data_IF_724965915947
#
_entry.id   IF_724965915947
#
_cell.length_a   1.000
_cell.length_b   1.000
_cell.length_c   1.000
_cell.angle_alpha   90.00
_cell.angle_beta   90.00
_cell.angle_gamma   90.00
#
_symmetry.space_group_name_H-M   'P 1'
#
loop_
_entity.id
_entity.type
_entity.pdbx_description
1 polymer ?
#
# COMPACT_ATOMS: atom_id res chain seq x y z
N UNK A 1 1.64 15.31 -4.64
CA UNK A 1 1.89 14.51 -3.12
C UNK A 1 2.48 13.05 -3.59
N UNK A 2 3.46 12.40 -3.76
CA UNK A 2 3.49 10.94 -3.73
C UNK A 2 3.05 10.19 -2.49
N UNK A 3 1.81 9.70 -2.26
CA UNK A 3 1.36 9.22 -1.16
C UNK A 3 1.14 7.77 -0.98
N UNK A 4 1.86 6.92 0.13
CA UNK A 4 1.60 5.42 -0.17
C UNK A 4 0.86 5.17 1.67
N UNK A 5 -0.61 4.54 0.78
CA UNK A 5 -1.94 4.85 2.28
C UNK A 5 -1.83 2.83 2.36
N UNK A 6 -2.12 2.46 3.56
CA UNK A 6 -2.20 0.83 4.08
C UNK A 6 -2.69 0.46 4.88
N UNK A 7 -3.99 -0.53 5.18
CA UNK A 7 -4.60 -0.97 6.16
C UNK A 7 -4.41 -2.25 6.45
N UNK A 8 -4.02 -2.81 7.26
CA UNK A 8 -4.11 -4.04 7.94
C UNK A 8 -4.76 -4.49 8.93
N UNK A 9 -5.54 -3.86 9.80
CA UNK A 9 -6.97 -3.89 10.76
C UNK A 9 -7.83 -5.15 10.19
N UNK A 10 -8.03 -5.76 9.61
CA UNK A 10 -8.86 -6.49 9.31
C UNK A 10 -7.61 -8.13 8.51
N UNK A 11 -8.98 -9.03 7.71
CA UNK A 11 -8.15 -10.50 7.60
C UNK A 11 -7.79 -10.02 6.30
N UNK A 12 -8.38 -8.93 5.45
CA UNK A 12 -7.56 -8.20 4.19
C UNK A 12 -6.58 -6.92 4.25
N UNK A 13 -5.46 -7.18 3.60
CA UNK A 13 -4.76 -6.04 3.53
C UNK A 13 -4.75 -5.18 2.37
N UNK A 14 -4.72 -3.95 2.91
CA UNK A 14 -4.96 -3.16 1.49
C UNK A 14 -3.62 -2.16 1.45
N UNK A 15 -3.99 -1.57 0.58
CA UNK A 15 -2.84 -0.95 -0.27
C UNK A 15 -3.37 0.11 -0.86
N UNK A 16 -2.58 1.29 -1.46
CA UNK A 16 -2.93 2.62 -2.36
C UNK A 16 -1.37 3.16 -2.06
N UNK A 17 -1.00 3.53 -3.94
CA UNK A 17 -0.01 4.70 -4.12
C UNK A 17 -0.99 6.01 -4.69
N UNK A 18 -0.65 6.84 -4.29
CA UNK A 18 -1.25 8.31 -5.11
C UNK A 18 -0.21 8.84 -5.55
N UNK A 19 0.28 9.23 -6.88
CA UNK A 19 1.05 10.06 -7.16
C UNK A 19 0.84 11.91 -7.41
N UNK A 20 1.81 12.24 -7.23
CA UNK A 20 1.72 14.24 -7.51
C UNK A 20 0.74 14.37 -8.91
N UNK A 21 0.87 13.59 -9.96
CA UNK A 21 0.30 13.47 -11.38
C UNK A 21 -0.87 13.24 -11.33
N UNK A 22 -1.50 12.69 -10.00
CA UNK A 22 -3.23 12.42 -10.08
C UNK A 22 -3.31 10.58 -10.22
N UNK A 23 -2.37 9.72 -10.92
CA UNK A 23 -2.77 8.24 -10.74
C UNK A 23 -2.67 7.55 -9.62
N UNK A 24 -3.52 6.81 -9.64
CA UNK A 24 -3.95 5.96 -8.44
C UNK A 24 -3.37 4.70 -8.51
N UNK A 25 -2.49 3.81 -8.00
CA UNK A 25 -2.33 2.62 -8.04
C UNK A 25 -2.58 1.57 -6.70
N UNK A 26 -3.66 1.06 -6.42
CA UNK A 26 -4.56 0.31 -5.56
C UNK A 26 -3.96 -1.50 -5.53
N UNK A 27 -4.17 -2.12 -4.75
CA UNK A 27 -4.28 -3.64 -4.80
C UNK A 27 -4.36 -4.16 -2.95
N UNK A 28 -5.74 -4.96 -3.14
CA UNK A 28 -5.36 -6.09 -1.93
C UNK A 28 -4.72 -8.00 -1.62
N UNK A 29 -3.33 -7.29 -1.43
CA UNK A 29 -3.33 -8.61 -1.57
C UNK A 29 -4.10 -9.31 -0.95
N UNK A 30 -3.87 -11.28 -1.42
CA UNK A 30 -4.69 -12.84 -1.02
C UNK A 30 -4.53 -12.28 0.73
N UNK A 31 -5.61 -12.88 1.26
CA UNK A 31 -5.40 -13.10 2.65
C UNK A 31 -4.33 -14.07 3.07
N UNK A 32 -4.87 -15.13 2.48
CA UNK A 32 -4.30 -16.57 2.72
C UNK A 32 -3.23 -16.67 2.93
N UNK A 33 -2.23 -16.26 2.80
CA UNK A 33 -0.77 -16.07 3.18
C UNK A 33 -0.22 -15.28 3.97
N UNK A 34 -0.56 -16.10 5.39
CA UNK A 34 -0.02 -15.36 6.60
C UNK A 34 0.47 -13.95 6.62
N UNK A 35 -0.53 -12.78 6.22
CA UNK A 35 -1.00 -11.79 6.56
C UNK A 35 0.20 -10.44 6.16
N UNK A 36 1.50 -10.78 6.68
CA UNK A 36 2.75 -10.01 6.46
C UNK A 36 3.62 -10.24 5.38
N UNK A 37 3.51 -11.16 4.62
CA UNK A 37 4.76 -11.72 3.86
C UNK A 37 4.03 -11.07 2.38
N UNK A 38 2.70 -11.15 2.07
CA UNK A 38 3.22 -10.50 0.36
C UNK A 38 2.33 -8.71 0.15
N UNK A 39 2.36 -8.08 1.81
CA UNK A 39 2.10 -6.80 1.78
C UNK A 39 3.46 -6.09 1.08
N UNK A 40 4.59 -6.29 1.48
CA UNK A 40 5.56 -6.00 0.95
C UNK A 40 5.94 -5.77 -0.39
N UNK A 41 5.89 -7.23 -1.02
CA UNK A 41 5.56 -7.68 -2.40
C UNK A 41 4.84 -6.23 -3.28
N UNK A 42 3.37 -6.44 -2.72
CA UNK A 42 2.33 -5.56 -2.99
C UNK A 42 2.58 -4.35 -3.22
N UNK A 43 3.41 -3.50 -2.03
CA UNK A 43 3.74 -2.19 -2.26
C UNK A 43 4.84 -2.27 -2.66
N UNK A 44 5.85 -2.93 -2.88
CA UNK A 44 7.07 -2.98 -4.11
C UNK A 44 6.21 -3.06 -5.62
N UNK A 45 5.43 -3.49 -5.77
CA UNK A 45 4.65 -3.64 -7.24
C UNK A 45 3.46 -2.54 -7.79
N UNK A 46 2.99 -1.76 -7.07
CA UNK A 46 2.14 -0.44 -6.42
C UNK A 46 3.48 0.59 -7.03
N UNK A 47 4.69 0.59 -6.29
CA UNK A 47 5.51 1.89 -6.61
C UNK A 47 6.28 1.86 -7.72
N UNK A 48 5.79 0.53 -8.27
CA UNK A 48 6.88 0.19 -9.45
C UNK A 48 6.32 0.89 -10.61
N UNK A 49 4.59 0.44 -10.31
CA UNK A 49 3.42 0.53 -11.54
C UNK A 49 2.82 2.16 -11.67
N UNK A 50 3.09 2.93 -10.42
CA UNK A 50 3.49 4.07 -10.06
C UNK A 50 5.17 5.05 -10.74
N UNK A 51 5.64 4.24 -11.33
CA UNK A 51 7.12 4.41 -11.54
C UNK A 51 7.94 5.25 -10.58
N UNK A 52 7.51 5.01 -9.39
CA UNK A 52 8.10 5.62 -8.00
C UNK A 52 9.21 4.81 -7.35
N UNK A 53 9.82 5.24 -6.46
CA UNK A 53 10.92 4.50 -5.57
C UNK A 53 10.45 4.97 -4.16
N UNK A 54 10.70 4.33 -2.95
CA UNK A 54 10.11 4.17 -2.02
C UNK A 54 10.86 5.91 -1.23
N UNK A 55 11.82 6.06 -1.61
CA UNK A 55 12.38 7.57 -1.37
C UNK A 55 11.99 8.51 -2.11
N UNK A 56 11.04 8.92 -2.80
CA UNK A 56 9.82 9.62 -3.57
C UNK A 56 8.47 9.82 -3.12
N UNK A 57 8.42 8.57 -2.07
CA UNK A 57 7.00 8.89 -1.36
C UNK A 57 7.52 10.52 -0.03
N UNK A 58 6.34 11.11 -0.44
CA UNK A 58 6.12 12.30 0.60
C UNK A 58 5.52 11.86 2.03
N UNK A 59 4.90 10.95 2.06
CA UNK A 59 3.94 10.61 3.06
C UNK A 59 3.41 8.70 3.22
N UNK A 60 3.37 8.46 4.09
CA UNK A 60 3.16 6.81 3.95
C UNK A 60 1.58 6.88 5.64
N UNK A 61 0.56 6.89 4.78
CA UNK A 61 -0.73 7.02 5.78
C UNK A 61 -1.14 5.27 6.47
N UNK A 62 -0.96 5.02 7.59
CA UNK A 62 -1.56 3.80 7.70
C UNK A 62 -2.43 3.73 8.68
N UNK A 63 -3.24 2.89 8.43
CA UNK A 63 -4.96 2.75 9.43
C UNK A 63 -4.94 2.20 10.57
N UNK A 64 -4.79 2.98 11.30
CA UNK A 64 -4.69 2.52 12.82
C UNK A 64 -6.07 1.56 13.28
N UNK A 65 -6.97 1.34 12.76
CA UNK A 65 -8.64 0.76 13.39
C UNK A 65 -9.01 1.28 14.11
N UNK A 66 -9.86 0.42 14.83
CA UNK A 66 -9.65 -0.67 15.57
C UNK A 66 -9.80 -2.03 14.46
N UNK A 67 -9.19 -2.72 14.91
CA UNK A 67 -9.00 -4.27 13.62
C UNK A 67 -8.81 -5.72 14.81
N UNK A 68 -9.18 -6.73 14.09
CA UNK A 68 -9.02 -8.01 14.91
C UNK A 68 -7.86 -8.34 15.81
#
# INVERSE_FOLDING_TARGET
>A
MNILALDTSTDRAALAVATAAGSIHAATPDPTSRHGRNLVPAIGAALRAAGLAARDLDLIAVGLGPGS
#
